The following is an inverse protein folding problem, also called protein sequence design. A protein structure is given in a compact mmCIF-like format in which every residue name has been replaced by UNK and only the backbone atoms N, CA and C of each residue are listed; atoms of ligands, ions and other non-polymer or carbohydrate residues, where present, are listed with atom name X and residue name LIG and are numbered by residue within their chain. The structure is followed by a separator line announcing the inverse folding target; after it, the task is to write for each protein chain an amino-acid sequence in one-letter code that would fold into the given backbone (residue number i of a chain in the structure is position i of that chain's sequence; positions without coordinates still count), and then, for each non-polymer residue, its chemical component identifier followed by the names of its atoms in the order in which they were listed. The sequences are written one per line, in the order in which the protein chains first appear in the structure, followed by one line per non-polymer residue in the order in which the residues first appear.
data_IF_399568890695
#
_entry.id   IF_399568890695
#
_cell.length_a   1.000
_cell.length_b   1.000
_cell.length_c   1.000
_cell.angle_alpha   90.00
_cell.angle_beta   90.00
_cell.angle_gamma   90.00
#
_symmetry.space_group_name_H-M   'P 1'
#
loop_
_entity.id
_entity.type
_entity.pdbx_description
1 polymer ?
#
# COMPACT_ATOMS: atom_id res chain seq x y z
N UNK A 1 -42.95 -20.14 23.80
CA UNK A 1 -42.15 -19.05 23.80
C UNK A 1 -41.26 -18.62 22.04
N UNK A 2 -41.71 -17.87 21.66
CA UNK A 2 -41.84 -17.51 20.22
C UNK A 2 -40.14 -17.30 19.64
N UNK A 3 -40.26 -17.75 18.30
CA UNK A 3 -38.83 -17.45 18.04
C UNK A 3 -38.66 -16.06 18.10
N UNK A 4 -39.02 -15.17 18.21
CA UNK A 4 -39.02 -13.54 17.98
C UNK A 4 -38.35 -12.87 18.96
N UNK A 5 -38.40 -13.71 20.57
CA UNK A 5 -38.34 -13.58 21.52
C UNK A 5 -36.77 -13.94 21.74
N UNK A 6 -36.70 -15.09 21.04
CA UNK A 6 -35.26 -15.10 21.53
C UNK A 6 -34.09 -14.09 20.39
N UNK A 7 -34.48 -13.46 19.44
CA UNK A 7 -33.64 -12.62 18.52
C UNK A 7 -33.80 -11.14 19.63
N UNK A 8 -34.90 -10.96 20.29
CA UNK A 8 -34.19 -9.93 21.00
C UNK A 8 -33.11 -9.98 22.25
N UNK A 9 -33.13 -10.74 23.08
CA UNK A 9 -32.21 -11.30 24.15
C UNK A 9 -30.72 -11.30 22.83
N UNK A 10 -30.53 -11.81 22.08
CA UNK A 10 -29.17 -11.01 21.29
C UNK A 10 -28.90 -9.84 21.04
N UNK A 11 -29.63 -8.83 21.46
CA UNK A 11 -29.35 -7.58 21.27
C UNK A 11 -27.88 -7.04 22.28
N UNK A 12 -28.20 -7.63 23.14
CA UNK A 12 -27.63 -7.39 24.42
C UNK A 12 -25.50 -6.30 23.74
N UNK A 13 -25.46 -5.96 22.98
CA UNK A 13 -24.22 -5.41 22.89
C UNK A 13 -23.95 -4.66 24.49
N UNK A 14 -22.53 -5.47 24.49
CA UNK A 14 -21.99 -4.58 26.13
C UNK A 14 -21.16 -3.14 25.06
N UNK A 15 -22.51 -2.06 25.29
CA UNK A 15 -21.43 -0.78 25.50
C UNK A 15 -20.78 -0.05 26.56
N UNK A 16 -19.79 -1.08 26.67
CA UNK A 16 -18.76 -0.82 27.21
C UNK A 16 -17.60 -0.47 26.93
N UNK A 17 -16.76 0.69 27.15
CA UNK A 17 -15.36 1.49 26.99
C UNK A 17 -14.44 0.36 26.26
N UNK A 18 -14.40 0.18 24.81
CA UNK A 18 -13.73 -0.82 24.64
C UNK A 18 -11.94 -0.94 24.72
N UNK A 19 -11.57 -1.43 25.76
CA UNK A 19 -10.48 -1.20 26.59
C UNK A 19 -9.87 -2.83 26.07
N UNK A 20 -9.38 -2.70 24.78
CA UNK A 20 -8.76 -3.92 24.37
C UNK A 20 -7.53 -5.08 25.89
N UNK A 21 -8.24 -5.81 26.02
CA UNK A 21 -7.68 -7.03 27.23
C UNK A 21 -5.87 -6.78 26.99
N UNK A 22 -5.20 -6.79 27.49
CA UNK A 22 -3.67 -7.54 27.38
C UNK A 22 -3.26 -8.55 26.64
N UNK A 23 -2.75 -8.68 25.44
CA UNK A 23 -2.61 -9.89 25.16
C UNK A 23 -1.72 -11.17 25.23
N UNK A 24 -2.27 -11.98 25.59
CA UNK A 24 -1.07 -12.85 25.86
C UNK A 24 0.67 -12.61 25.89
N UNK A 25 1.84 -12.39 26.37
CA UNK A 25 2.67 -12.27 25.64
C UNK A 25 2.88 -13.20 24.43
N UNK A 26 2.68 -14.43 24.35
CA UNK A 26 3.07 -15.06 22.86
C UNK A 26 1.83 -14.02 21.83
N UNK A 27 1.31 -13.72 21.84
CA UNK A 27 0.56 -13.56 20.68
C UNK A 27 0.89 -11.67 20.75
N UNK A 28 1.04 -10.99 21.44
CA UNK A 28 2.07 -9.90 21.50
C UNK A 28 3.15 -9.99 19.90
N UNK A 29 3.87 -11.03 20.35
CA UNK A 29 4.90 -11.26 19.82
C UNK A 29 4.31 -11.75 18.17
N UNK A 30 3.28 -12.32 17.78
CA UNK A 30 2.62 -13.11 16.72
C UNK A 30 2.56 -11.55 16.21
N UNK A 31 1.74 -10.30 16.97
CA UNK A 31 1.30 -9.29 16.32
C UNK A 31 2.30 -8.49 15.79
N UNK A 32 3.41 -8.45 16.69
CA UNK A 32 4.49 -7.73 16.10
C UNK A 32 5.24 -8.22 15.03
N UNK A 33 4.92 -9.50 14.83
CA UNK A 33 5.96 -10.28 13.47
C UNK A 33 5.03 -9.79 12.23
N UNK A 34 3.59 -9.92 12.84
CA UNK A 34 2.50 -9.80 11.62
C UNK A 34 2.57 -8.07 11.02
N UNK A 35 2.54 -7.21 12.28
CA UNK A 35 2.59 -6.08 12.20
C UNK A 35 3.91 -5.24 11.22
N UNK A 36 5.03 -6.11 11.59
CA UNK A 36 6.44 -6.18 10.53
C UNK A 36 5.91 -6.69 9.05
N UNK A 37 5.36 -7.75 8.82
CA UNK A 37 5.49 -8.01 7.76
C UNK A 37 4.08 -7.31 6.76
N UNK A 38 3.32 -6.93 7.27
CA UNK A 38 2.01 -6.28 7.27
C UNK A 38 2.88 -4.48 6.44
N UNK A 39 4.13 -4.02 7.35
CA UNK A 39 4.46 -2.87 6.85
C UNK A 39 4.83 -3.04 5.79
N UNK A 40 6.29 -3.98 5.43
CA UNK A 40 6.89 -4.49 4.41
C UNK A 40 5.62 -4.35 3.22
N UNK A 41 4.51 -4.12 3.11
CA UNK A 41 3.55 -4.38 2.09
C UNK A 41 3.37 -3.04 1.84
N UNK A 42 3.35 -1.96 2.50
CA UNK A 42 3.06 -0.19 2.59
C UNK A 42 4.58 0.29 1.82
N UNK A 43 5.47 0.04 3.00
CA UNK A 43 6.77 1.01 2.06
C UNK A 43 6.58 1.17 0.66
N UNK A 44 6.46 -0.46 -0.34
CA UNK A 44 6.96 -0.01 -1.91
C UNK A 44 5.76 0.80 -2.21
N UNK A 45 4.56 1.39 -2.05
CA UNK A 45 3.27 2.41 -2.42
C UNK A 45 4.23 3.65 -2.31
N UNK A 46 4.67 3.52 -0.97
CA UNK A 46 5.63 4.77 -0.31
C UNK A 46 6.25 5.21 -1.05
N UNK A 47 7.45 4.35 -1.64
CA UNK A 47 8.36 4.38 -2.23
C UNK A 47 8.31 4.70 -3.58
N UNK A 48 7.08 4.28 -4.26
CA UNK A 48 7.10 4.60 -5.76
C UNK A 48 6.20 6.02 -5.45
N UNK A 49 5.29 6.35 -4.70
CA UNK A 49 4.70 7.53 -4.69
C UNK A 49 5.96 8.86 -4.67
N UNK A 50 7.25 8.57 -3.46
CA UNK A 50 7.90 9.22 -3.06
C UNK A 50 9.42 9.62 -4.48
N UNK A 51 9.19 8.51 -5.36
CA UNK A 51 10.35 8.58 -6.30
C UNK A 51 9.39 9.03 -7.75
N UNK A 52 8.21 9.02 -7.88
CA UNK A 52 7.18 9.85 -8.71
C UNK A 52 7.85 11.32 -8.23
N UNK A 53 7.23 11.03 -7.16
CA UNK A 53 7.40 12.84 -6.74
C UNK A 53 8.24 13.72 -6.46
N UNK A 54 9.61 13.00 -6.71
CA UNK A 54 10.82 13.72 -6.35
C UNK A 54 11.94 13.00 -7.63
N UNK A 55 11.15 12.02 -8.20
CA UNK A 55 12.24 11.55 -9.24
C UNK A 55 11.87 12.44 -10.61
N UNK A 56 11.07 12.77 -11.05
CA UNK A 56 9.98 13.25 -11.80
C UNK A 56 10.77 14.79 -12.06
N UNK A 57 10.10 15.57 -11.00
CA UNK A 57 11.22 16.61 -11.04
C UNK A 57 12.64 17.12 -10.73
N UNK A 58 13.50 16.26 -10.50
CA UNK A 58 14.80 15.69 -10.23
C UNK A 58 15.05 15.75 -11.66
N UNK A 59 14.55 14.73 -12.49
CA UNK A 59 15.00 14.43 -13.75
C UNK A 59 14.96 16.07 -14.31
N UNK A 60 13.63 16.26 -14.50
CA UNK A 60 14.12 17.39 -15.04
C UNK A 60 15.27 18.89 -14.75
N UNK A 61 15.34 18.51 -13.66
CA UNK A 61 16.01 19.70 -12.75
C UNK A 61 17.57 19.42 -13.65
N UNK A 62 17.75 18.38 -13.78
CA UNK A 62 19.26 17.58 -13.98
C UNK A 62 19.33 17.67 -15.44
N UNK A 63 18.33 17.30 -16.46
CA UNK A 63 17.69 17.31 -17.63
C UNK A 63 17.18 18.38 -18.03
N UNK A 64 17.30 20.12 -18.22
CA UNK A 64 16.34 20.69 -18.67
C UNK A 64 16.11 20.87 -20.13
N UNK A 65 17.68 20.07 -20.68
CA UNK A 65 16.83 20.00 -22.53
C UNK A 65 15.87 19.23 -22.61
N UNK A 66 15.41 17.84 -21.94
CA UNK A 66 14.00 17.30 -21.84
C UNK A 66 13.15 18.19 -22.76
N UNK A 67 12.65 18.96 -22.24
CA UNK A 67 11.64 20.10 -22.31
C UNK A 67 11.50 20.61 -23.74
N UNK A 68 13.06 20.68 -24.37
CA UNK A 68 12.79 21.55 -25.67
C UNK A 68 12.96 20.09 -26.45
N UNK A 69 13.40 19.05 -26.21
CA UNK A 69 12.96 17.82 -27.26
C UNK A 69 11.42 17.31 -27.42
N UNK A 70 11.19 17.79 -28.52
CA UNK A 70 9.86 16.95 -29.12
C UNK A 70 9.67 15.58 -29.79
N UNK A 71 8.72 14.52 -29.21
CA UNK A 71 8.59 13.51 -30.09
C UNK A 71 6.86 13.87 -30.42
N UNK A 72 7.50 13.99 -31.77
CA UNK A 72 5.76 13.89 -32.77
C UNK A 72 5.43 15.32 -32.24
N UNK A 73 6.09 16.17 -32.32
CA UNK A 73 5.30 17.78 -31.72
C UNK A 73 4.95 17.94 -29.98
N UNK A 74 5.24 16.71 -29.42
CA UNK A 74 4.74 16.87 -27.79
C UNK A 74 6.00 16.53 -27.32
N UNK A 75 6.44 17.60 -26.06
CA UNK A 75 7.31 17.59 -25.14
C UNK A 75 7.62 16.10 -24.49
N UNK A 76 8.88 15.47 -24.58
CA UNK A 76 9.15 14.32 -23.73
C UNK A 76 8.56 14.57 -22.68
N UNK A 77 9.00 15.66 -21.64
CA UNK A 77 8.05 16.15 -20.10
C UNK A 77 6.77 15.76 -20.12
N UNK A 78 5.98 15.81 -20.75
CA UNK A 78 4.74 15.23 -20.95
C UNK A 78 4.74 13.79 -21.30
N UNK A 79 5.30 12.88 -22.11
CA UNK A 79 5.25 11.76 -22.13
C UNK A 79 5.77 10.80 -21.19
N UNK A 80 6.27 11.44 -20.39
CA UNK A 80 7.65 10.72 -19.24
C UNK A 80 6.58 10.70 -17.75
N UNK A 81 5.76 12.38 -17.95
CA UNK A 81 4.70 12.53 -16.83
C UNK A 81 3.20 10.86 -17.18
N UNK A 82 2.88 11.18 -18.29
CA UNK A 82 1.93 10.16 -18.54
C UNK A 82 2.69 8.29 -18.48
N UNK A 83 3.59 8.55 -19.12
CA UNK A 83 4.02 6.83 -19.59
C UNK A 83 4.57 6.13 -18.41
N UNK A 84 5.71 6.80 -17.80
CA UNK A 84 6.21 6.42 -16.59
C UNK A 84 5.41 5.93 -15.08
N UNK A 85 4.23 6.64 -14.45
CA UNK A 85 3.43 6.11 -14.21
C UNK A 85 3.01 4.28 -14.13
N UNK A 86 2.95 4.14 -15.40
CA UNK A 86 2.49 2.61 -16.28
C UNK A 86 3.54 1.51 -15.31
N UNK A 87 4.26 1.79 -16.17
CA UNK A 87 5.40 0.84 -15.70
C UNK A 87 5.57 0.77 -14.13
N UNK A 88 5.92 1.57 -13.70
CA UNK A 88 6.05 1.36 -12.04
C UNK A 88 5.05 1.09 -11.70
N UNK A 89 3.80 1.12 -11.48
CA UNK A 89 3.41 0.54 -11.04
C UNK A 89 3.05 -0.83 -11.26
N UNK A 90 3.35 -1.46 -12.66
CA UNK A 90 3.65 -3.07 -13.30
C UNK A 90 4.92 -3.64 -12.16
N UNK A 91 6.08 -2.85 -12.39
CA UNK A 91 7.33 -3.09 -11.19
C UNK A 91 6.56 -3.23 -10.19
N UNK A 92 5.71 -2.80 -9.14
CA UNK A 92 5.28 -2.39 -7.79
C UNK A 92 3.99 -3.68 -7.73
N UNK A 93 3.47 -3.52 -8.49
CA UNK A 93 2.65 -5.26 -8.78
C UNK A 93 2.93 -6.52 -8.49
N UNK A 94 4.38 -6.47 -9.64
CA UNK A 94 5.07 -7.88 -9.74
C UNK A 94 5.97 -8.19 -8.32
N UNK A 95 6.50 -7.09 -7.60
CA UNK A 95 7.32 -7.27 -6.55
C UNK A 95 5.90 -7.38 -5.44
N UNK A 96 4.65 -6.96 -5.51
CA UNK A 96 4.30 -7.16 -4.35
C UNK A 96 4.06 -8.53 -4.30
N UNK A 97 3.25 -9.54 -5.65
CA UNK A 97 3.16 -10.95 -5.84
C UNK A 97 4.19 -11.90 -5.79
N UNK A 98 5.44 -11.39 -6.03
CA UNK A 98 6.46 -12.55 -5.59
C UNK A 98 7.11 -11.95 -4.61
N UNK A 99 5.94 -11.21 -3.44
CA UNK A 99 7.12 -10.88 -2.07
C UNK A 99 5.30 -12.03 -1.34
N UNK A 100 3.99 -11.97 -1.82
CA UNK A 100 3.19 -12.73 -1.90
C UNK A 100 3.44 -14.20 -1.92
N UNK A 101 3.94 -14.94 -2.84
CA UNK A 101 4.14 -16.23 -3.64
C UNK A 101 4.90 -16.70 -2.41
N UNK A 102 5.87 -16.10 -1.97
CA UNK A 102 7.36 -16.44 -0.77
C UNK A 102 6.91 -15.98 0.78
N UNK A 103 5.58 -15.94 0.41
CA UNK A 103 5.04 -16.40 1.70
C UNK A 103 4.30 -17.52 2.00
N UNK A 104 3.54 -17.93 0.94
CA UNK A 104 3.08 -19.99 0.77
C UNK A 104 4.08 -20.43 0.94
N UNK A 105 5.74 -20.29 0.46
CA UNK A 105 6.19 -21.30 0.22
C UNK A 105 6.88 -21.45 1.41
N UNK A 106 6.71 -20.87 2.48
CA UNK A 106 6.98 -20.98 4.05
C UNK A 106 6.15 -21.42 4.71
#
# INVERSE_FOLDING_TARGET
MSPQSRLAHARGRPRGRWRMPPLDPADADRADRLYRAQLARAVPALVLIVALLLGLPAVFALWPHLDDLRLLGVPVSWLMLAALPYPAMALLARWQLRRAERVEER
#
